data_IF_119018062688
#
_entry.id   IF_119018062688
#
_cell.length_a   1.000
_cell.length_b   1.000
_cell.length_c   1.000
_cell.angle_alpha   90.00
_cell.angle_beta   90.00
_cell.angle_gamma   90.00
#
_symmetry.space_group_name_H-M   'P 1'
#
loop_
_entity.id
_entity.type
_entity.pdbx_description
1 polymer ?
#
# COMPACT_ATOMS: atom_id res chain seq x y z
N UNK A 1 -40.94 34.68 23.04
CA UNK A 1 -39.31 33.82 22.79
C UNK A 1 -38.94 32.67 22.88
N UNK A 2 -39.09 32.09 21.31
CA UNK A 2 -39.29 30.76 21.85
C UNK A 2 -38.02 30.47 20.15
N UNK A 3 -37.12 30.22 20.40
CA UNK A 3 -36.28 29.84 19.61
C UNK A 3 -35.30 29.08 20.68
N UNK A 4 -35.18 27.83 20.46
CA UNK A 4 -34.16 26.71 20.91
C UNK A 4 -34.38 25.58 20.98
N UNK A 5 -33.54 24.57 20.11
CA UNK A 5 -34.24 22.91 19.90
C UNK A 5 -34.20 22.52 18.51
N UNK A 6 -33.71 23.04 17.25
CA UNK A 6 -33.05 22.58 16.04
C UNK A 6 -31.64 23.10 16.34
N UNK A 7 -30.63 21.89 16.28
CA UNK A 7 -29.27 22.48 16.37
C UNK A 7 -28.73 20.96 16.18
N UNK A 8 -29.08 19.47 17.13
CA UNK A 8 -28.06 18.65 17.68
C UNK A 8 -28.24 17.00 16.75
N UNK A 9 -29.47 17.09 15.63
CA UNK A 9 -29.42 15.98 14.61
C UNK A 9 -28.41 15.99 13.48
N UNK A 10 -27.73 17.23 13.39
CA UNK A 10 -26.83 17.28 11.96
C UNK A 10 -25.43 16.60 12.06
N UNK A 11 -25.29 16.88 13.50
CA UNK A 11 -23.50 16.29 14.13
C UNK A 11 -23.72 14.82 13.84
N UNK A 12 -24.28 13.88 13.91
CA UNK A 12 -24.10 12.68 14.81
C UNK A 12 -23.91 11.69 12.89
N UNK A 13 -24.89 12.61 12.23
CA UNK A 13 -25.12 11.84 10.28
C UNK A 13 -23.50 11.81 10.29
N UNK A 14 -22.77 12.99 10.51
CA UNK A 14 -21.56 13.70 9.37
C UNK A 14 -20.30 12.67 9.72
N UNK A 15 -20.38 12.22 11.43
CA UNK A 15 -19.16 11.30 11.84
C UNK A 15 -19.21 9.86 11.41
N UNK A 16 -20.53 9.29 11.23
CA UNK A 16 -20.74 8.21 10.61
C UNK A 16 -20.24 7.85 9.27
N UNK A 17 -20.42 9.11 8.08
CA UNK A 17 -20.41 8.88 6.38
C UNK A 17 -18.58 9.14 6.65
N UNK A 18 -18.09 10.27 7.05
CA UNK A 18 -16.47 10.41 7.34
C UNK A 18 -15.91 9.11 7.82
N UNK A 19 -16.43 8.23 9.00
CA UNK A 19 -15.66 6.98 9.07
C UNK A 19 -15.88 6.04 8.60
N UNK A 20 -17.25 5.88 7.89
CA UNK A 20 -16.99 4.56 6.10
C UNK A 20 -16.35 5.12 5.57
N UNK A 21 -16.10 6.13 4.65
CA UNK A 21 -15.32 6.57 3.92
C UNK A 21 -13.65 6.59 4.24
N UNK A 22 -13.36 6.57 5.31
CA UNK A 22 -12.05 6.13 5.92
C UNK A 22 -11.72 4.89 5.57
N UNK A 23 -12.77 4.22 6.17
CA UNK A 23 -12.73 2.46 5.95
C UNK A 23 -12.72 2.31 4.28
N UNK A 24 -13.03 2.39 3.72
CA UNK A 24 -13.26 2.34 2.21
C UNK A 24 -12.05 3.09 1.67
N UNK A 25 -11.37 3.85 1.67
CA UNK A 25 -9.70 4.53 1.77
C UNK A 25 -8.76 3.22 1.97
N UNK A 26 -8.62 3.12 3.32
CA UNK A 26 -7.99 1.96 3.92
C UNK A 26 -7.92 0.63 3.19
N UNK A 27 -8.87 0.19 3.20
CA UNK A 27 -9.40 -1.30 2.10
C UNK A 27 -8.77 -0.88 0.67
N UNK A 28 -9.00 0.44 -0.13
CA UNK A 28 -8.52 0.23 -1.47
C UNK A 28 -7.08 0.56 -0.70
N UNK A 29 -6.42 1.10 -0.14
CA UNK A 29 -4.91 1.31 0.19
C UNK A 29 -4.44 -0.26 0.42
N UNK A 30 -4.97 -0.72 1.05
CA UNK A 30 -4.45 -2.80 1.03
C UNK A 30 -4.40 -3.07 -0.28
N UNK A 31 -5.55 -2.81 -0.86
CA UNK A 31 -5.90 -3.48 -2.76
C UNK A 31 -4.84 -3.31 -2.97
N UNK A 32 -4.36 -1.68 -3.53
CA UNK A 32 -3.65 -1.30 -4.57
C UNK A 32 -2.45 -1.98 -4.18
N UNK A 33 -2.16 -2.08 -2.32
CA UNK A 33 -0.71 -2.06 -2.27
C UNK A 33 -0.65 -3.83 -2.73
N UNK A 34 -1.64 -4.64 -1.99
CA UNK A 34 -1.47 -5.70 -2.55
C UNK A 34 -0.78 -6.27 -4.38
N UNK A 35 -1.70 -5.03 -5.11
CA UNK A 35 -1.94 -5.05 -7.04
C UNK A 35 0.03 -5.24 -7.03
N UNK A 36 0.53 -4.03 -6.25
CA UNK A 36 1.73 -3.39 -6.46
C UNK A 36 3.31 -4.63 -6.38
N UNK A 37 2.43 -5.09 -5.17
CA UNK A 37 3.37 -6.60 -3.78
C UNK A 37 3.32 -7.80 -5.70
N UNK A 38 1.99 -7.80 -6.37
CA UNK A 38 2.24 -8.83 -7.23
C UNK A 38 2.59 -8.42 -8.69
N UNK A 39 2.16 -7.22 -8.83
CA UNK A 39 2.99 -6.35 -10.38
C UNK A 39 4.97 -6.50 -10.10
N UNK A 40 5.54 -6.32 -8.48
CA UNK A 40 6.54 -6.37 -8.34
C UNK A 40 7.37 -7.51 -8.25
N UNK A 41 6.36 -8.89 -8.24
CA UNK A 41 6.65 -10.48 -8.27
C UNK A 41 6.37 -10.79 -9.31
N UNK A 42 5.82 -10.51 -10.23
CA UNK A 42 6.16 -11.11 -11.78
C UNK A 42 6.79 -10.05 -12.62
N UNK A 43 7.06 -9.05 -12.23
CA UNK A 43 8.69 -7.99 -12.84
C UNK A 43 9.71 -8.92 -12.56
N UNK A 44 9.93 -9.17 -10.99
CA UNK A 44 11.33 -9.88 -10.58
C UNK A 44 11.44 -11.07 -11.25
N UNK A 45 10.30 -11.98 -11.35
CA UNK A 45 10.16 -13.20 -12.10
C UNK A 45 9.72 -13.60 -13.27
N UNK A 46 10.23 -12.62 -13.80
CA UNK A 46 9.72 -12.81 -15.27
C UNK A 46 10.45 -13.73 -16.06
N UNK A 47 10.04 -14.67 -16.64
CA UNK A 47 11.12 -15.70 -17.25
C UNK A 47 11.79 -15.13 -18.62
N UNK A 48 13.01 -16.07 -18.73
CA UNK A 48 13.90 -15.05 -19.62
C UNK A 48 15.03 -13.84 -19.52
N UNK A 49 14.20 -13.35 -18.36
CA UNK A 49 14.90 -11.92 -17.62
C UNK A 49 15.53 -12.55 -16.25
N UNK A 50 16.71 -12.00 -15.86
CA UNK A 50 16.89 -11.83 -15.07
C UNK A 50 16.59 -11.32 -13.62
N UNK A 51 16.72 -12.09 -12.52
CA UNK A 51 15.53 -11.49 -11.19
C UNK A 51 15.70 -10.16 -10.50
N UNK A 52 15.31 -9.41 -10.56
CA UNK A 52 15.45 -7.50 -11.05
C UNK A 52 14.53 -6.97 -10.83
N UNK A 53 14.54 -5.96 -9.78
CA UNK A 53 13.34 -5.02 -9.50
C UNK A 53 13.43 -4.07 -10.47
N UNK A 54 11.98 -3.34 -11.21
CA UNK A 54 12.25 -2.30 -11.67
C UNK A 54 12.91 -1.07 -10.93
N UNK A 55 13.21 0.10 -11.90
CA UNK A 55 13.58 1.44 -12.00
C UNK A 55 12.88 2.32 -11.51
N UNK A 56 11.36 2.22 -12.60
CA UNK A 56 10.68 3.14 -12.09
C UNK A 56 9.23 2.23 -12.38
N UNK A 57 7.96 3.00 -11.74
CA UNK A 57 7.10 2.38 -11.81
C UNK A 57 6.30 2.05 -12.74
N UNK A 58 6.76 2.97 -14.41
CA UNK A 58 6.23 2.79 -15.40
C UNK A 58 6.54 1.37 -16.25
N UNK A 59 8.06 1.03 -15.52
CA UNK A 59 8.02 -0.62 -16.21
C UNK A 59 7.51 -1.54 -15.54
N UNK A 60 6.67 -1.54 -14.54
CA UNK A 60 5.70 -2.27 -14.17
C UNK A 60 4.10 -2.10 -14.58
N UNK A 61 3.83 -1.19 -16.14
CA UNK A 61 3.00 -1.20 -16.72
C UNK A 61 3.16 -1.62 -18.30
N UNK A 62 4.59 -1.19 -18.65
CA UNK A 62 5.12 -1.65 -19.66
C UNK A 62 6.79 -2.28 -19.46
N UNK A 63 7.11 -3.41 -19.32
CA UNK A 63 8.65 -3.64 -19.54
C UNK A 63 9.45 -3.93 -20.73
N UNK A 64 10.49 -2.77 -20.40
CA UNK A 64 11.31 -2.87 -21.75
C UNK A 64 11.86 -3.95 -22.04
N UNK A 65 11.85 -5.16 -21.09
CA UNK A 65 13.16 -6.25 -21.18
C UNK A 65 12.35 -7.10 -22.72
N UNK A 66 10.94 -6.98 -22.59
CA UNK A 66 10.10 -8.32 -23.50
C UNK A 66 10.01 -7.20 -24.89
N UNK A 67 10.56 -7.78 -26.17
CA UNK A 67 9.94 -6.98 -27.26
C UNK A 67 8.09 -6.58 -27.38
N UNK A 68 7.52 -7.14 -26.76
CA UNK A 68 5.97 -7.47 -26.98
C UNK A 68 5.84 -6.49 -25.57
N UNK A 69 4.52 -5.82 -25.70
CA UNK A 69 4.36 -4.83 -24.48
C UNK A 69 3.61 -6.08 -23.22
N UNK A 70 4.49 -6.49 -22.63
CA UNK A 70 4.21 -7.06 -21.31
C UNK A 70 4.01 -6.20 -20.30
N UNK A 71 2.66 -6.44 -19.06
CA UNK A 71 1.96 -5.49 -18.51
C UNK A 71 2.10 -6.28 -17.03
N UNK A 72 2.47 -5.98 -16.34
CA UNK A 72 2.49 -6.35 -15.17
C UNK A 72 1.27 -5.24 -14.10
N UNK A 73 1.00 -4.51 -14.14
CA UNK A 73 0.33 -3.07 -13.21
C UNK A 73 -0.92 -2.73 -14.28
N UNK A 74 -2.30 -2.79 -13.96
CA UNK A 74 -3.38 -2.17 -14.74
C UNK A 74 -3.54 -1.05 -14.90
N UNK A 75 -2.90 0.15 -13.92
CA UNK A 75 -2.49 1.57 -14.30
C UNK A 75 -1.54 1.99 -13.10
N UNK A 76 -1.19 2.91 -12.92
CA UNK A 76 -0.63 3.96 -11.79
C UNK A 76 -1.72 4.19 -10.82
N UNK A 77 -2.03 4.20 -9.58
CA UNK A 77 -3.15 4.11 -9.19
C UNK A 77 -2.76 5.50 -8.08
N UNK A 78 -4.13 6.25 -7.89
CA UNK A 78 -3.30 7.52 -6.91
C UNK A 78 -3.24 6.84 -5.61
N UNK A 79 -2.73 7.52 -4.42
CA UNK A 79 -2.87 6.88 -2.93
C UNK A 79 -4.34 7.10 -2.56
N UNK A 80 -5.06 5.90 -2.15
CA UNK A 80 -6.56 6.94 -1.88
C UNK A 80 -6.85 7.39 -0.79
N UNK A 81 -5.61 7.89 0.25
CA UNK A 81 -5.72 8.46 1.43
C UNK A 81 -5.04 9.80 0.71
N UNK A 82 -4.40 10.10 0.50
CA UNK A 82 -3.92 11.55 -0.02
C UNK A 82 -4.63 12.05 -1.37
N UNK A 83 -5.26 10.98 -1.73
CA UNK A 83 -5.97 11.34 -3.43
C UNK A 83 -4.75 11.61 -4.60
N UNK A 84 -3.80 11.48 -4.40
CA UNK A 84 -2.50 12.30 -5.70
C UNK A 84 -2.15 10.69 -5.24
N UNK A 85 -1.29 11.01 -6.96
CA UNK A 85 -0.72 9.58 -7.52
C UNK A 85 0.70 10.22 -6.48
N UNK A 86 1.00 9.91 -5.17
CA UNK A 86 2.18 10.35 -4.44
C UNK A 86 3.18 9.49 -3.61
N UNK A 87 3.55 8.44 -3.95
CA UNK A 87 3.53 6.82 -3.49
C UNK A 87 4.64 7.37 -2.89
N UNK A 88 5.33 7.06 -1.93
CA UNK A 88 6.89 6.54 -1.48
C UNK A 88 7.22 6.07 -1.83
N UNK A 89 8.41 5.73 -2.79
CA UNK A 89 8.63 4.38 -3.36
C UNK A 89 10.00 3.49 -2.64
N UNK A 90 9.64 2.61 -1.85
CA UNK A 90 10.57 2.11 -1.41
C UNK A 90 11.87 1.45 -2.33
N UNK A 91 13.56 1.76 -1.64
CA UNK A 91 14.42 1.44 -2.79
C UNK A 91 15.64 0.44 -2.31
N UNK A 92 15.93 -0.92 -3.09
CA UNK A 92 17.11 -1.37 -2.54
C UNK A 92 18.10 -0.98 -3.62
N UNK A 93 19.43 -0.85 -3.51
CA UNK A 93 20.29 -0.86 -4.51
C UNK A 93 19.87 0.21 -5.61
N UNK A 94 18.92 1.20 -5.43
CA UNK A 94 18.32 2.19 -6.94
C UNK A 94 16.78 1.34 -7.72
N UNK A 95 16.84 0.07 -6.96
CA UNK A 95 15.97 -0.44 -7.72
C UNK A 95 14.46 -0.04 -6.57
N UNK A 96 13.35 -0.25 -7.48
CA UNK A 96 12.11 -0.26 -6.17
C UNK A 96 11.31 -2.00 -6.09
N UNK A 97 11.73 -1.73 -4.53
CA UNK A 97 11.36 -3.60 -4.16
C UNK A 97 10.02 -3.08 -3.64
N UNK A 98 9.21 -1.82 -3.54
CA UNK A 98 8.03 -1.61 -2.90
C UNK A 98 7.48 -0.16 -2.77
N UNK A 99 6.71 0.25 -1.69
CA UNK A 99 5.91 1.29 -1.71
C UNK A 99 5.47 1.26 -0.26
N UNK A 100 4.55 2.95 -0.33
CA UNK A 100 4.10 3.66 1.37
C UNK A 100 3.77 4.32 0.96
N UNK A 101 2.13 5.15 1.50
CA UNK A 101 1.52 5.85 1.36
C UNK A 101 2.46 7.15 1.89
N UNK A 102 2.24 8.25 1.43
CA UNK A 102 2.53 10.05 2.83
C UNK A 102 2.15 10.21 3.15
N UNK A 103 0.63 9.50 3.92
CA UNK A 103 -0.43 10.20 4.77
C UNK A 103 0.07 9.43 5.89
N UNK A 104 0.42 10.74 7.08
CA UNK A 104 0.28 10.36 8.29
C UNK A 104 -0.74 10.33 9.47
N UNK A 105 -2.23 9.74 8.53
CA UNK A 105 -3.08 9.25 9.14
C UNK A 105 -3.03 7.79 9.67
N UNK A 106 -4.05 7.92 11.07
CA UNK A 106 -3.82 7.00 11.82
C UNK A 106 -4.32 5.62 10.76
N UNK A 107 -3.76 4.48 10.81
CA UNK A 107 -5.01 3.29 10.22
C UNK A 107 -6.00 2.72 11.03
N UNK A 108 -6.95 2.54 10.32
CA UNK A 108 -8.22 2.20 11.78
C UNK A 108 -8.20 0.31 12.24
N UNK A 109 -7.53 -0.40 10.83
CA UNK A 109 -7.04 -1.52 11.11
C UNK A 109 -5.91 -1.90 11.62
N UNK A 110 -5.87 -2.33 12.94
CA UNK A 110 -4.27 -2.75 13.40
C UNK A 110 -4.01 -4.16 13.94
N UNK A 111 -5.15 -5.10 13.43
CA UNK A 111 -5.02 -6.45 13.27
C UNK A 111 -5.55 -7.14 12.76
N UNK A 112 -5.48 -8.70 12.84
CA UNK A 112 -6.30 -9.58 11.70
C UNK A 112 -6.08 -9.48 10.52
N UNK A 113 -4.54 -9.07 9.97
CA UNK A 113 -4.32 -8.97 8.57
C UNK A 113 -4.14 -10.91 8.23
N UNK A 114 -4.03 -10.93 7.01
CA UNK A 114 -3.29 -12.19 6.00
C UNK A 114 -1.46 -11.86 6.58
N UNK A 115 -1.02 -13.21 6.09
CA UNK A 115 0.12 -13.33 6.84
C UNK A 115 1.01 -12.49 5.95
N UNK A 116 0.88 -12.39 5.10
CA UNK A 116 1.56 -11.38 3.79
C UNK A 116 1.71 -9.75 4.08
N UNK A 117 0.38 -9.51 5.10
CA UNK A 117 0.22 -8.31 5.78
C UNK A 117 0.70 -7.67 6.61
N UNK A 118 1.40 -9.15 7.64
CA UNK A 118 1.73 -9.03 9.19
C UNK A 118 2.41 -7.78 9.56
N UNK A 119 3.44 -7.59 8.55
CA UNK A 119 4.28 -6.60 8.64
C UNK A 119 3.51 -4.55 8.72
N UNK A 120 2.28 -4.82 8.38
CA UNK A 120 0.91 -4.02 8.38
C UNK A 120 0.47 -3.58 10.18
N UNK A 121 0.35 -4.63 11.07
CA UNK A 121 0.07 -4.64 12.05
C UNK A 121 0.65 -3.60 12.96
N UNK A 122 -0.57 -3.13 14.02
CA UNK A 122 0.21 -2.05 14.85
C UNK A 122 1.36 -0.72 14.68
N UNK A 123 0.99 -0.38 13.61
CA UNK A 123 1.46 0.53 13.06
C UNK A 123 0.29 1.18 13.12
N UNK A 124 1.22 3.22 13.40
CA UNK A 124 0.82 4.37 14.11
C UNK A 124 0.34 4.83 12.74
N UNK A 125 0.49 4.97 11.61
CA UNK A 125 0.46 5.78 10.09
C UNK A 125 0.62 5.08 9.18
N UNK A 126 -0.23 5.38 8.19
CA UNK A 126 -0.31 4.69 6.79
C UNK A 126 1.01 4.67 6.36
N UNK A 127 1.46 5.80 6.34
CA UNK A 127 3.05 6.16 6.21
C UNK A 127 4.08 5.12 6.81
N UNK A 128 3.59 4.08 7.61
CA UNK A 128 4.18 2.93 8.24
C UNK A 128 3.88 1.66 7.62
N UNK A 129 3.12 1.63 6.84
CA UNK A 129 2.77 0.75 5.74
C UNK A 129 3.22 0.73 4.78
N UNK A 130 4.52 -0.47 4.74
CA UNK A 130 5.11 -0.58 3.62
C UNK A 130 4.79 -1.92 2.77
N UNK A 131 4.25 -1.58 1.42
CA UNK A 131 4.17 -2.93 0.56
C UNK A 131 5.43 -3.35 -0.18
N UNK A 132 5.97 -4.39 0.32
CA UNK A 132 7.48 -4.77 -1.07
C UNK A 132 6.99 -6.09 -0.81
N UNK A 133 7.80 -6.34 -1.79
CA UNK A 133 7.93 -7.89 -2.26
C UNK A 133 9.68 -8.53 -2.18
N UNK A 134 9.41 -9.60 -1.54
CA UNK A 134 8.62 -10.13 -1.00
C UNK A 134 8.45 -9.21 0.09
N UNK A 135 7.13 -9.67 0.88
CA UNK A 135 6.00 -9.06 1.91
C UNK A 135 7.42 -8.57 2.97
N UNK A 136 7.81 -9.62 3.45
CA UNK A 136 8.94 -9.90 4.50
C UNK A 136 10.38 -8.93 4.54
N UNK A 137 10.48 -8.53 3.70
CA UNK A 137 11.89 -7.55 3.18
C UNK A 137 12.57 -7.02 4.02
N UNK A 138 11.36 -6.46 5.16
CA UNK A 138 11.94 -5.74 5.59
C UNK A 138 11.09 -5.92 7.29
N UNK A 139 10.53 -7.14 7.38
CA UNK A 139 10.22 -7.78 8.73
C UNK A 139 11.10 -8.39 9.16
N UNK A 140 11.54 -8.22 10.66
CA UNK A 140 12.57 -9.32 11.38
C UNK A 140 11.97 -10.49 11.32
N UNK A 141 12.13 -11.79 10.20
CA UNK A 141 11.63 -12.64 10.51
C UNK A 141 11.77 -13.51 11.91
N UNK A 142 10.80 -13.48 12.29
CA UNK A 142 10.94 -14.53 13.61
C UNK A 142 11.22 -15.61 13.82
N UNK A 143 12.62 -15.85 13.84
CA UNK A 143 13.07 -16.97 13.54
C UNK A 143 14.39 -17.53 12.88
N UNK A 144 15.25 -16.31 12.85
CA UNK A 144 16.61 -16.11 12.27
C UNK A 144 17.50 -16.19 13.37
N UNK A 145 17.11 -16.22 14.62
CA UNK A 145 18.67 -16.28 15.95
C UNK A 145 19.41 -17.71 15.20
N UNK A 146 19.87 -17.21 13.86
CA UNK A 146 21.14 -18.28 13.78
C UNK A 146 22.15 -18.28 15.37
N UNK A 147 22.84 -19.15 15.79
CA UNK A 147 23.58 -19.42 17.29
C UNK A 147 24.63 -19.71 16.74
N UNK A 148 25.85 -18.51 16.97
CA UNK A 148 27.00 -18.14 17.17
C UNK A 148 27.33 -18.78 17.97
#
# INVERSE_FOLDING_TARGET
MLIAFMGVGLTIAADLYATATRRDKERELIFIGHEFRVALERYYTAPGQPNQYPLTLEELLKDPRFPGARRYLRRLYNDPVTGKPDWVLVRQQGRIVGLRSLSTQRPIKQGNFDDDDVGLANKTRYADWVFTYPYDLFTPVPGDGVKH
#
